data_IF_471835716536
#
_entry.id   IF_471835716536
#
_cell.length_a   1.000
_cell.length_b   1.000
_cell.length_c   1.000
_cell.angle_alpha   90.00
_cell.angle_beta   90.00
_cell.angle_gamma   90.00
#
_symmetry.space_group_name_H-M   'P 1'
#
loop_
_entity.id
_entity.type
_entity.pdbx_description
1 polymer ?
#
# COMPACT_ATOMS: atom_id res chain seq x y z
N UNK A 1 26.57 22.86 35.71
CA UNK A 1 26.80 21.43 34.86
C UNK A 1 25.17 22.00 33.35
N UNK A 2 25.03 22.70 32.44
CA UNK A 2 24.01 23.07 31.57
C UNK A 2 23.55 21.84 30.89
N UNK A 3 22.08 21.49 31.52
CA UNK A 3 21.67 20.36 30.60
C UNK A 3 21.98 20.03 29.14
N UNK A 4 23.10 19.29 28.61
CA UNK A 4 22.84 19.42 27.05
C UNK A 4 21.54 18.76 26.45
N UNK A 5 20.82 19.70 25.94
CA UNK A 5 19.61 19.36 25.26
C UNK A 5 20.14 18.35 23.99
N UNK A 6 19.24 17.24 24.39
CA UNK A 6 19.54 16.24 23.13
C UNK A 6 19.63 16.91 21.60
N UNK A 7 20.09 16.77 20.87
CA UNK A 7 19.38 16.95 19.56
C UNK A 7 18.57 16.89 18.93
N UNK A 8 17.57 18.19 18.28
CA UNK A 8 16.55 17.38 17.81
C UNK A 8 16.57 16.56 17.06
N UNK A 9 15.25 15.67 17.11
CA UNK A 9 15.07 14.49 16.32
C UNK A 9 14.85 14.86 14.90
N UNK A 10 15.57 14.94 13.87
CA UNK A 10 15.00 15.68 12.70
C UNK A 10 13.92 15.11 11.96
N UNK A 11 12.96 16.54 12.57
CA UNK A 11 11.68 16.30 11.65
C UNK A 11 11.74 15.47 10.28
N UNK A 12 10.51 15.35 10.07
CA UNK A 12 10.05 14.42 8.53
C UNK A 12 10.26 15.16 7.60
N UNK A 13 10.66 16.96 7.68
CA UNK A 13 10.29 18.05 7.09
C UNK A 13 12.33 18.48 7.13
N UNK A 14 12.65 18.41 7.67
CA UNK A 14 14.42 17.91 7.67
C UNK A 14 15.04 17.42 6.48
N UNK A 15 14.45 16.42 5.61
CA UNK A 15 15.61 16.61 5.12
C UNK A 15 15.63 17.47 3.91
N UNK A 16 17.08 17.56 3.02
CA UNK A 16 17.22 18.46 2.11
C UNK A 16 16.59 18.04 0.72
N UNK A 17 15.91 18.90 0.23
CA UNK A 17 15.08 19.14 -0.99
C UNK A 17 15.87 18.98 -2.64
N UNK A 18 17.28 19.66 -2.02
CA UNK A 18 18.20 19.38 -2.98
C UNK A 18 19.44 18.12 -3.29
N UNK A 19 19.17 17.11 -1.69
CA UNK A 19 19.80 16.40 -1.71
C UNK A 19 19.07 15.44 -2.94
N UNK A 20 20.41 14.64 -3.79
CA UNK A 20 20.39 13.53 -4.93
C UNK A 20 18.92 12.44 -4.53
N UNK A 21 18.70 12.31 -3.38
CA UNK A 21 17.42 11.53 -2.88
C UNK A 21 15.93 12.27 -3.16
N UNK A 22 16.09 13.21 -3.16
CA UNK A 22 14.71 14.37 -3.02
C UNK A 22 13.76 14.33 -4.31
N UNK A 23 14.52 13.70 -5.32
CA UNK A 23 13.61 13.19 -6.65
C UNK A 23 13.30 11.58 -6.38
N UNK A 24 13.23 10.93 -5.27
CA UNK A 24 12.77 9.57 -5.19
C UNK A 24 11.45 9.96 -4.41
N UNK A 25 10.25 8.84 -4.08
CA UNK A 25 9.01 8.73 -3.39
C UNK A 25 9.69 7.81 -3.13
N UNK A 26 9.74 7.33 -2.12
CA UNK A 26 9.45 6.15 -0.90
C UNK A 26 8.40 5.54 0.00
N UNK A 27 7.59 4.58 -0.56
CA UNK A 27 6.06 4.19 0.26
C UNK A 27 6.35 3.04 0.74
N UNK A 28 6.10 2.87 1.92
CA UNK A 28 5.76 2.10 2.85
C UNK A 28 4.29 1.44 2.90
N UNK A 29 3.95 0.21 2.59
CA UNK A 29 2.73 -0.27 2.45
C UNK A 29 2.71 -1.40 3.57
N UNK A 30 1.90 -1.45 4.56
CA UNK A 30 1.58 -3.02 5.83
C UNK A 30 0.34 -3.07 5.29
N UNK A 31 0.12 -4.71 5.79
CA UNK A 31 -1.08 -5.12 5.82
C UNK A 31 -1.76 -5.92 7.73
N UNK A 32 -2.39 -6.05 8.13
CA UNK A 32 -3.14 -6.53 9.35
C UNK A 32 -2.44 -7.61 9.48
N UNK A 33 -1.77 -8.34 8.85
CA UNK A 33 -0.65 -9.49 8.92
C UNK A 33 0.55 -9.25 9.30
N UNK A 34 0.88 -7.77 9.53
CA UNK A 34 2.40 -7.77 9.83
C UNK A 34 3.34 -7.33 8.87
N UNK A 35 2.89 -7.66 7.78
CA UNK A 35 3.70 -7.50 6.48
C UNK A 35 3.87 -6.19 5.89
N UNK A 36 5.17 -5.80 5.65
CA UNK A 36 5.66 -4.67 5.56
C UNK A 36 6.74 -4.72 4.24
N UNK A 37 6.34 -3.82 3.49
CA UNK A 37 7.17 -3.37 1.98
C UNK A 37 7.30 -1.98 1.51
N UNK A 38 8.50 -1.97 1.18
CA UNK A 38 8.83 -0.85 0.83
C UNK A 38 9.35 -0.67 -0.47
N UNK A 39 8.64 0.49 -1.51
CA UNK A 39 8.90 0.75 -2.68
C UNK A 39 9.47 1.98 -2.75
N UNK A 40 10.66 2.06 -3.89
CA UNK A 40 10.91 3.35 -4.29
C UNK A 40 11.32 3.61 -5.39
N UNK A 41 10.69 4.54 -5.81
CA UNK A 41 10.71 4.78 -7.51
C UNK A 41 10.96 6.41 -7.97
N UNK A 42 11.74 6.74 -8.56
CA UNK A 42 11.54 7.83 -9.11
C UNK A 42 9.93 9.21 -8.99
N UNK A 43 9.88 9.78 -8.74
CA UNK A 43 9.04 10.76 -7.77
C UNK A 43 8.13 11.98 -8.87
N UNK A 44 7.42 11.47 -9.38
CA UNK A 44 6.75 11.94 -10.89
C UNK A 44 5.37 12.89 -10.43
N UNK A 45 5.05 13.89 -11.29
CA UNK A 45 3.57 14.40 -11.37
C UNK A 45 2.75 13.29 -11.26
N UNK A 46 2.58 12.49 -11.86
CA UNK A 46 1.76 11.21 -11.92
C UNK A 46 1.41 10.65 -10.34
N UNK A 47 2.46 10.78 -8.86
CA UNK A 47 2.35 9.99 -7.78
C UNK A 47 1.58 11.28 -6.99
N UNK A 48 1.19 12.38 -7.32
CA UNK A 48 0.98 13.41 -6.80
C UNK A 48 -0.41 13.26 -5.53
N UNK A 49 -1.13 12.39 -6.03
CA UNK A 49 -2.41 12.13 -5.86
C UNK A 49 -2.72 11.26 -4.73
N UNK A 50 -1.55 10.14 -4.27
CA UNK A 50 -1.16 9.40 -3.37
C UNK A 50 -1.35 10.08 -2.13
N UNK A 51 -2.06 9.56 -1.20
CA UNK A 51 -1.96 10.08 0.42
C UNK A 51 -1.62 8.65 1.26
N UNK A 52 -0.93 9.41 2.30
CA UNK A 52 -1.01 8.42 3.61
C UNK A 52 -2.32 8.08 3.91
N UNK A 53 -2.36 6.53 4.17
CA UNK A 53 -3.91 5.64 4.53
C UNK A 53 -4.50 5.43 3.35
N UNK A 54 -4.18 5.73 2.17
CA UNK A 54 -4.62 5.58 0.76
C UNK A 54 -4.36 3.57 0.66
N UNK A 55 -5.30 3.16 0.85
CA UNK A 55 -5.51 1.63 -0.22
C UNK A 55 -5.00 1.44 -0.66
N UNK A 56 -3.59 0.20 -1.15
CA UNK A 56 -3.46 0.05 -2.48
C UNK A 56 -3.49 -1.59 -2.75
N UNK A 57 -3.93 -1.57 -4.02
CA UNK A 57 -3.60 -3.51 -4.56
C UNK A 57 -2.22 -3.51 -5.17
N UNK A 58 -1.26 -4.05 -4.73
CA UNK A 58 0.01 -4.70 -4.71
C UNK A 58 0.15 -5.79 -5.83
N UNK A 59 0.70 -5.87 -6.82
CA UNK A 59 1.90 -6.79 -7.29
C UNK A 59 2.71 -7.29 -6.83
N UNK A 60 3.10 -8.09 -6.39
CA UNK A 60 4.51 -9.11 -5.45
C UNK A 60 4.84 -10.37 -6.21
N UNK A 61 6.11 -10.41 -6.40
CA UNK A 61 6.80 -11.54 -6.45
C UNK A 61 6.80 -11.95 -5.30
N UNK A 62 6.58 -13.69 -4.74
CA UNK A 62 6.71 -14.18 -3.36
C UNK A 62 7.67 -15.76 -4.05
N UNK A 63 8.75 -16.32 -3.16
CA UNK A 63 9.26 -17.33 -3.41
C UNK A 63 8.51 -18.41 -2.15
N UNK A 64 7.80 -17.44 -1.19
CA UNK A 64 6.76 -18.50 -0.74
C UNK A 64 5.58 -18.59 -0.84
N UNK A 65 4.75 -19.68 -0.78
CA UNK A 65 3.34 -19.68 -1.13
C UNK A 65 2.73 -19.12 -0.08
N UNK A 66 2.36 -18.44 0.74
CA UNK A 66 2.48 -17.59 2.11
C UNK A 66 2.20 -16.35 1.75
N UNK A 67 3.47 -16.05 0.81
CA UNK A 67 3.82 -14.56 0.72
C UNK A 67 4.79 -13.82 2.22
N UNK A 68 4.61 -14.77 2.75
CA UNK A 68 5.54 -14.02 4.07
C UNK A 68 6.73 -13.26 4.02
N UNK A 69 7.55 -13.89 2.75
CA UNK A 69 8.68 -13.33 1.91
C UNK A 69 8.61 -12.48 1.01
N UNK A 70 8.36 -11.13 0.41
CA UNK A 70 8.60 -10.74 -0.98
C UNK A 70 9.87 -10.61 -1.64
N UNK A 71 10.27 -11.57 -2.75
CA UNK A 71 11.41 -11.15 -2.98
C UNK A 71 11.59 -10.27 -3.83
N UNK A 72 10.70 -9.83 -4.99
CA UNK A 72 10.47 -8.34 -4.71
C UNK A 72 9.31 -8.04 -5.36
N UNK A 73 9.12 -6.49 -4.59
CA UNK A 73 7.58 -5.92 -4.45
C UNK A 73 7.94 -4.83 -5.93
N UNK A 74 7.50 -4.61 -6.45
CA UNK A 74 7.59 -3.60 -8.02
C UNK A 74 6.50 -2.93 -8.29
N UNK A 75 5.23 -3.22 -8.15
CA UNK A 75 4.16 -2.14 -7.97
C UNK A 75 2.85 -2.28 -7.44
N UNK A 76 2.66 -1.30 -7.15
CA UNK A 76 1.11 -0.69 -6.26
C UNK A 76 0.37 0.11 -6.96
N UNK A 77 -0.87 -0.40 -6.88
CA UNK A 77 -2.28 0.31 -7.84
C UNK A 77 -2.84 0.53 -6.82
N UNK A 78 -3.50 2.32 -6.80
CA UNK A 78 -4.54 3.09 -5.87
C UNK A 78 -5.62 3.32 -6.74
N UNK A 79 -6.66 2.32 -6.34
CA UNK A 79 -8.19 2.50 -6.93
C UNK A 79 -8.67 3.89 -7.03
N UNK A 80 -8.68 4.54 -5.55
CA UNK A 80 -9.55 5.46 -5.47
C UNK A 80 -8.76 6.86 -6.27
N UNK A 81 -7.85 6.87 -6.59
CA UNK A 81 -7.25 7.87 -7.17
C UNK A 81 -6.46 7.51 -9.05
N UNK A 82 -6.69 5.83 -9.25
CA UNK A 82 -6.58 5.66 -10.51
C UNK A 82 -4.87 5.77 -10.76
N UNK A 83 -3.95 5.74 -9.69
CA UNK A 83 -2.27 6.14 -9.47
C UNK A 83 -1.71 4.55 -9.71
N UNK A 84 -1.03 4.78 -10.54
CA UNK A 84 -0.21 3.77 -10.47
C UNK A 84 1.25 4.22 -9.90
N UNK A 85 1.79 3.14 -9.31
CA UNK A 85 3.27 3.65 -8.95
C UNK A 85 4.18 1.90 -8.92
N UNK A 86 5.18 2.25 -9.65
CA UNK A 86 6.05 1.46 -9.95
C UNK A 86 6.65 1.39 -11.55
N UNK A 87 8.06 0.57 -11.79
CA UNK A 87 8.67 1.21 -12.91
C UNK A 87 8.49 -0.62 -13.68
N UNK A 88 8.03 -1.86 -13.89
CA UNK A 88 8.01 -3.02 -14.44
C UNK A 88 7.79 -2.43 -15.51
N UNK A 89 8.09 -2.67 -16.87
CA UNK A 89 7.98 -2.32 -18.41
C UNK A 89 7.20 -3.61 -18.83
N UNK A 90 6.95 -4.60 -17.70
CA UNK A 90 6.28 -6.18 -18.79
C UNK A 90 5.22 -6.17 -18.15
N UNK A 91 4.33 -5.39 -17.31
CA UNK A 91 2.94 -5.23 -16.49
C UNK A 91 2.14 -4.93 -17.32
N UNK A 92 1.09 -5.20 -18.09
CA UNK A 92 -0.63 -4.80 -18.87
C UNK A 92 -0.96 -3.79 -17.42
N UNK A 93 -0.67 -2.81 -17.59
CA UNK A 93 -1.51 -1.85 -16.13
C UNK A 93 -2.51 -1.79 -16.76
N UNK A 94 -3.58 -1.24 -18.19
CA UNK A 94 -4.29 -0.96 -18.25
C UNK A 94 -5.13 -2.55 -17.87
N UNK A 95 -5.05 -3.43 -18.10
CA UNK A 95 -5.72 -4.31 -16.83
C UNK A 95 -5.97 -4.22 -15.15
N UNK A 96 -5.33 -3.57 -14.97
CA UNK A 96 -5.47 -3.70 -13.37
C UNK A 96 -6.91 -2.68 -13.07
N UNK A 97 -7.64 -2.11 -13.76
CA UNK A 97 -8.69 -1.16 -13.32
C UNK A 97 -10.04 -2.52 -13.63
N UNK A 98 -10.00 -3.39 -14.11
CA UNK A 98 -10.84 -4.95 -14.46
C UNK A 98 -10.25 -5.70 -13.19
N UNK A 99 -8.97 -5.33 -12.99
CA UNK A 99 -8.42 -6.81 -11.76
C UNK A 99 -9.18 -6.36 -10.68
N UNK A 100 -8.73 -4.97 -10.02
CA UNK A 100 -9.53 -4.30 -9.43
C UNK A 100 -10.93 -4.06 -9.08
N UNK A 101 -11.50 -4.20 -10.04
CA UNK A 101 -13.00 -4.31 -10.11
C UNK A 101 -13.62 -5.83 -9.36
N UNK A 102 -12.88 -6.99 -10.02
CA UNK A 102 -13.16 -7.89 -9.62
C UNK A 102 -12.47 -8.29 -7.65
N UNK A 103 -11.58 -7.86 -7.71
CA UNK A 103 -11.35 -7.89 -6.45
C UNK A 103 -12.25 -6.93 -5.32
N UNK A 104 -12.96 -6.20 -5.47
CA UNK A 104 -13.71 -5.40 -4.90
C UNK A 104 -15.32 -5.89 -4.96
N UNK A 105 -16.07 -6.40 -5.98
CA UNK A 105 -16.73 -7.49 -5.99
C UNK A 105 -16.59 -8.86 -5.19
N UNK A 106 -15.64 -9.09 -4.93
CA UNK A 106 -15.27 -10.53 -4.04
C UNK A 106 -15.34 -10.04 -2.60
N UNK A 107 -14.44 -8.78 -1.84
CA UNK A 107 -14.52 -8.23 -0.79
C UNK A 107 -15.82 -8.34 -0.20
N UNK A 108 -16.98 -7.48 -1.48
CA UNK A 108 -18.10 -7.11 -1.27
C UNK A 108 -18.60 -8.36 -0.97
N UNK A 109 -18.97 -9.53 -1.89
CA UNK A 109 -19.73 -10.66 -1.53
C UNK A 109 -19.21 -11.58 -0.39
N UNK A 110 -17.88 -11.27 0.05
CA UNK A 110 -17.50 -11.63 1.84
C UNK A 110 -18.03 -10.70 2.72
N UNK A 111 -18.23 -9.76 2.59
CA UNK A 111 -18.92 -8.99 3.81
C UNK A 111 -20.05 -9.09 3.76
N UNK A 112 -21.34 -9.47 2.41
CA UNK A 112 -22.45 -9.78 2.83
C UNK A 112 -22.69 -11.42 3.43
N UNK A 113 -21.87 -11.88 2.78
CA UNK A 113 -21.68 -13.76 3.28
C UNK A 113 -21.76 -13.74 4.85
N UNK A 114 -20.58 -12.60 5.52
CA UNK A 114 -20.53 -12.32 7.11
C UNK A 114 -21.60 -11.53 7.47
N UNK A 115 -21.78 -10.81 7.15
CA UNK A 115 -23.19 -10.13 7.41
C UNK A 115 -24.32 -11.22 7.63
N UNK A 116 -24.94 -11.68 6.48
CA UNK A 116 -25.71 -12.60 6.50
C UNK A 116 -25.50 -13.50 8.07
N UNK A 117 -24.63 -14.39 7.85
CA UNK A 117 -24.33 -15.49 9.26
C UNK A 117 -24.15 -15.01 10.53
N UNK A 118 -23.91 -13.62 10.52
CA UNK A 118 -23.85 -12.75 12.34
C UNK A 118 -25.20 -12.43 11.99
N UNK A 119 -26.03 -12.43 10.99
CA UNK A 119 -27.53 -12.28 11.52
C UNK A 119 -28.32 -13.63 11.74
N UNK A 120 -27.77 -14.36 11.63
CA UNK A 120 -28.51 -16.17 11.30
C UNK A 120 -27.98 -16.07 12.95
N UNK A 121 -26.91 -15.50 13.31
CA UNK A 121 -26.31 -16.43 14.69
C UNK A 121 -27.18 -15.37 15.86
N UNK A 122 -27.31 -14.47 15.45
CA UNK A 122 -28.08 -13.39 16.34
C UNK A 122 -29.41 -14.02 16.79
N UNK A 123 -30.15 -14.15 15.56
CA UNK A 123 -31.47 -14.87 15.92
C UNK A 123 -31.58 -16.30 16.60
N UNK A 124 -30.29 -17.12 16.62
CA UNK A 124 -30.41 -18.42 17.07
C UNK A 124 -29.96 -18.19 18.34
N UNK A 125 -29.52 -16.79 19.15
CA UNK A 125 -29.48 -16.36 20.45
C UNK A 125 -30.71 -15.59 20.88
N UNK A 126 -31.64 -15.77 20.62
CA UNK A 126 -32.62 -14.75 21.14
C UNK A 126 -34.51 -15.95 21.24
#
# INVERSE_FOLDING_TARGET
AVPRESPPTPGFYDRDVDAPESWMLSLTVGDDSGAVVEIRVPLRASHADVREGDACEMVVGSDDNYFGRFEAVREAYFPETDTWIGEYPFLDRRAMPQISARIARDAQARREWEARRRAEERDELL
#
